data_IF_427731495483
#
_entry.id   IF_427731495483
#
_cell.length_a   1.000
_cell.length_b   1.000
_cell.length_c   1.000
_cell.angle_alpha   90.00
_cell.angle_beta   90.00
_cell.angle_gamma   90.00
#
_symmetry.space_group_name_H-M   'P 1'
#
loop_
_entity.id
_entity.type
_entity.pdbx_description
1 polymer ?
#
# COMPACT_ATOMS: atom_id res chain seq x y z
N UNK A 1 1.39 0.56 -4.59
CA UNK A 1 1.03 1.93 -4.71
C UNK A 1 1.08 1.80 -6.74
N UNK A 2 1.70 0.91 -7.22
CA UNK A 2 1.62 0.71 -9.01
C UNK A 2 0.39 -0.04 -8.62
N UNK A 3 0.68 -1.27 -7.98
CA UNK A 3 -1.28 -1.91 -8.39
C UNK A 3 -2.44 -1.34 -8.03
N UNK A 4 -2.26 0.18 -7.41
CA UNK A 4 -3.40 0.88 -7.27
C UNK A 4 -3.68 1.90 -8.39
N UNK A 5 -2.57 2.68 -8.91
CA UNK A 5 -2.33 3.24 -9.99
C UNK A 5 -3.36 2.73 -10.93
N UNK A 6 -2.95 1.30 -10.90
CA UNK A 6 -3.61 -0.03 -11.96
C UNK A 6 -4.84 -0.14 -12.18
N UNK A 7 -5.15 -0.08 -10.95
CA UNK A 7 -6.41 -0.28 -10.04
C UNK A 7 -7.69 1.33 -10.94
N UNK A 8 -6.80 2.11 -10.47
CA UNK A 8 -7.83 3.66 -10.36
C UNK A 8 -7.54 4.11 -11.59
N UNK A 9 -6.78 3.85 -12.38
CA UNK A 9 -6.74 4.95 -13.40
C UNK A 9 -6.54 4.03 -14.85
N UNK A 10 -6.37 2.92 -14.71
CA UNK A 10 -5.92 2.22 -16.29
C UNK A 10 -7.55 0.84 -15.77
N UNK A 11 -8.59 1.20 -14.90
CA UNK A 11 -9.49 0.20 -15.14
C UNK A 11 -9.41 -1.25 -14.69
N UNK A 12 -8.19 -1.37 -13.96
CA UNK A 12 -7.90 -2.23 -13.26
C UNK A 12 -8.65 -3.11 -12.05
N UNK A 13 -9.94 -2.24 -11.60
CA UNK A 13 -11.42 -2.41 -10.46
C UNK A 13 -11.42 -3.25 -11.55
N UNK A 14 -11.54 -3.39 -12.59
CA UNK A 14 -13.40 -4.13 -13.20
C UNK A 14 -12.48 -5.34 -13.99
N UNK A 15 -11.22 -5.82 -13.14
CA UNK A 15 -10.79 -7.10 -13.47
C UNK A 15 -10.13 -7.67 -12.50
N UNK A 16 -10.44 -7.22 -10.88
CA UNK A 16 -9.91 -7.06 -9.84
C UNK A 16 -10.86 -7.76 -8.98
N UNK A 17 -11.00 -9.21 -8.24
CA UNK A 17 -11.76 -9.44 -7.47
C UNK A 17 -11.51 -8.67 -5.87
N UNK A 18 -10.19 -8.73 -5.53
CA UNK A 18 -9.53 -8.48 -4.38
C UNK A 18 -8.23 -7.86 -4.40
N UNK A 19 -7.51 -6.91 -3.62
CA UNK A 19 -6.58 -6.34 -3.66
C UNK A 19 -5.71 -6.41 -2.38
N UNK A 20 -4.76 -7.14 -2.16
CA UNK A 20 -4.41 -7.03 -1.06
C UNK A 20 -3.03 -6.12 -0.91
N UNK A 21 -2.95 -4.95 -0.29
CA UNK A 21 -1.84 -4.08 -0.14
C UNK A 21 -0.93 -4.61 1.25
N UNK A 22 0.22 -4.67 0.95
CA UNK A 22 1.24 -5.05 1.71
C UNK A 22 2.43 -4.34 1.61
N UNK A 23 2.70 -3.79 3.34
CA UNK A 23 3.64 -2.31 3.35
C UNK A 23 3.58 -1.65 2.37
N UNK A 24 3.01 -1.44 1.62
CA UNK A 24 2.85 -0.01 0.35
C UNK A 24 2.43 1.47 1.00
N UNK A 25 3.43 2.40 0.88
CA UNK A 25 2.96 3.98 0.70
C UNK A 25 1.85 4.53 0.65
N UNK A 26 0.55 4.03 1.02
CA UNK A 26 -0.45 4.38 0.21
C UNK A 26 -0.93 6.09 0.57
N UNK A 27 -0.41 6.80 1.19
CA UNK A 27 -0.19 7.98 1.80
C UNK A 27 1.07 8.82 1.61
N UNK A 28 2.25 7.92 0.89
CA UNK A 28 3.05 8.34 1.04
C UNK A 28 4.20 8.02 2.09
N UNK A 29 5.56 8.05 1.97
CA UNK A 29 6.54 8.04 2.96
C UNK A 29 7.20 9.13 3.53
N UNK A 30 7.68 9.57 4.53
CA UNK A 30 8.73 10.34 4.95
C UNK A 30 10.18 10.04 4.60
N UNK A 31 10.20 8.64 4.84
CA UNK A 31 11.89 8.19 4.49
C UNK A 31 11.84 8.72 2.95
N UNK A 32 10.90 9.00 1.64
CA UNK A 32 11.17 9.44 0.41
C UNK A 32 11.50 10.72 0.27
N UNK A 33 11.09 11.77 1.11
CA UNK A 33 10.98 12.96 1.35
C UNK A 33 12.60 13.65 0.67
N UNK A 34 13.52 12.99 1.48
CA UNK A 34 15.00 13.31 1.42
C UNK A 34 15.56 13.15 0.20
N UNK A 35 15.18 11.83 -0.74
CA UNK A 35 15.48 11.15 -1.87
C UNK A 35 15.26 12.69 -3.12
N UNK A 36 16.02 13.36 -3.84
CA UNK A 36 16.01 13.94 -4.92
C UNK A 36 15.69 13.09 -6.26
N UNK A 37 14.52 14.46 -6.58
CA UNK A 37 13.61 13.45 -7.86
C UNK A 37 14.11 13.25 -9.42
N UNK A 38 15.33 13.76 -9.06
CA UNK A 38 16.15 13.63 -10.48
C UNK A 38 16.76 12.49 -10.70
N UNK A 39 17.17 12.08 -8.95
CA UNK A 39 18.02 10.58 -9.16
C UNK A 39 16.91 9.59 -8.83
N UNK A 40 15.61 9.83 -8.68
CA UNK A 40 15.16 8.12 -8.28
C UNK A 40 13.61 8.46 -8.39
N UNK A 41 12.98 9.31 -10.07
CA UNK A 41 11.52 9.31 -9.85
C UNK A 41 10.30 8.63 -9.36
N UNK A 42 10.77 7.21 -8.89
CA UNK A 42 9.25 6.28 -8.56
C UNK A 42 9.49 6.47 -6.90
N UNK A 43 10.85 7.11 -6.42
CA UNK A 43 10.67 7.22 -4.88
C UNK A 43 9.88 8.90 -5.16
N UNK A 44 10.47 9.66 -5.82
CA UNK A 44 9.79 10.78 -5.96
C UNK A 44 8.17 10.80 -5.67
N UNK A 45 7.82 9.95 -6.77
CA UNK A 45 5.91 9.39 -6.81
C UNK A 45 5.67 9.10 -5.42
N UNK A 46 6.71 8.21 -4.27
CA UNK A 46 6.12 7.95 -2.98
C UNK A 46 6.02 9.43 -1.82
N UNK A 47 6.57 10.32 -2.71
CA UNK A 47 6.89 11.46 -1.70
C UNK A 47 5.74 11.93 -1.02
N UNK A 48 5.42 12.33 0.02
CA UNK A 48 3.84 12.77 1.14
C UNK A 48 3.35 13.78 0.09
N UNK A 49 2.52 13.78 -0.29
CA UNK A 49 1.59 14.90 -1.47
C UNK A 49 2.42 15.30 -3.12
N UNK A 50 3.41 13.77 -3.51
CA UNK A 50 3.40 13.61 -4.77
C UNK A 50 2.17 14.45 -5.87
N UNK A 51 2.35 14.64 -6.88
CA UNK A 51 1.07 14.39 -7.43
C UNK A 51 0.50 13.27 -8.27
N UNK A 52 0.85 12.55 -8.30
CA UNK A 52 0.34 10.91 -8.18
C UNK A 52 -0.06 10.32 -6.71
N UNK A 53 0.44 10.51 -5.88
CA UNK A 53 -0.23 10.41 -4.48
C UNK A 53 -1.45 11.45 -4.27
N UNK A 54 -1.31 12.43 -4.68
CA UNK A 54 -2.78 13.55 -4.70
C UNK A 54 -3.72 12.68 -5.77
N UNK A 55 -3.50 12.85 -6.83
CA UNK A 55 -4.43 11.98 -7.77
C UNK A 55 -5.17 10.81 -6.84
N UNK A 56 -4.46 9.72 -6.66
CA UNK A 56 -5.20 8.47 -6.07
C UNK A 56 -5.88 8.93 -4.81
N UNK A 57 -5.45 9.82 -3.85
CA UNK A 57 -6.06 10.37 -2.93
C UNK A 57 -7.13 11.21 -2.52
N UNK A 58 -7.63 11.52 -4.17
CA UNK A 58 -8.76 12.48 -4.82
C UNK A 58 -9.98 11.71 -4.58
N UNK A 59 -9.67 11.08 -5.11
CA UNK A 59 -11.17 9.67 -5.43
C UNK A 59 -10.66 8.16 -5.25
N UNK A 60 -11.52 7.50 -4.53
CA UNK A 60 -11.80 6.23 -4.18
C UNK A 60 -12.46 5.23 -5.19
N UNK A 61 -13.70 6.03 -5.87
CA UNK A 61 -15.08 5.31 -6.59
C UNK A 61 -14.46 4.15 -6.63
N UNK A 62 -13.79 3.85 -7.41
CA UNK A 62 -13.22 2.52 -8.47
C UNK A 62 -12.73 1.28 -7.66
N UNK A 63 -11.83 1.81 -6.38
CA UNK A 63 -11.84 0.89 -5.32
C UNK A 63 -12.85 0.66 -4.22
N UNK A 64 -14.27 1.05 -4.74
CA UNK A 64 -15.28 0.57 -3.78
C UNK A 64 -15.57 -0.99 -4.71
N UNK A 65 -15.46 -1.33 -5.69
CA UNK A 65 -16.03 -2.58 -6.55
C UNK A 65 -15.08 -3.59 -6.16
N UNK A 66 -13.81 -3.59 -5.11
CA UNK A 66 -13.09 -4.17 -5.25
C UNK A 66 -12.85 -4.46 -3.61
N UNK A 67 -12.39 -5.90 -3.93
CA UNK A 67 -11.96 -6.16 -1.54
C UNK A 67 -10.12 -5.58 -1.24
N UNK A 68 -10.68 -4.16 -1.02
CA UNK A 68 -9.37 -3.60 -0.38
C UNK A 68 -8.96 -4.28 0.81
N UNK A 69 -8.00 -4.86 1.10
CA UNK A 69 -7.14 -5.25 2.42
C UNK A 69 -5.28 -4.83 2.39
N UNK A 70 -5.46 -4.15 3.30
CA UNK A 70 -4.35 -3.74 4.15
C UNK A 70 -3.79 -4.22 4.93
N UNK A 71 -2.60 -4.73 5.04
CA UNK A 71 -1.51 -5.18 5.98
C UNK A 71 -0.16 -3.99 6.32
N UNK A 72 0.24 -4.04 7.31
CA UNK A 72 1.12 -3.53 7.73
C UNK A 72 1.68 -3.55 8.79
N UNK A 73 3.64 -2.95 9.10
CA UNK A 73 4.28 -3.11 10.34
C UNK A 73 4.31 -1.74 10.72
N UNK A 74 4.04 -1.71 12.27
CA UNK A 74 3.99 -0.56 12.97
C UNK A 74 5.63 0.18 12.87
N UNK A 75 6.54 -0.86 12.68
CA UNK A 75 8.28 -0.14 13.02
C UNK A 75 8.82 -0.43 11.63
N UNK A 76 7.94 -0.19 10.44
CA UNK A 76 8.75 0.00 9.25
C UNK A 76 9.38 1.33 8.74
N UNK A 77 10.92 0.96 8.50
CA UNK A 77 11.68 2.51 8.28
C UNK A 77 11.56 3.02 6.88
N UNK A 78 10.96 1.90 6.51
CA UNK A 78 10.89 1.90 4.96
C UNK A 78 9.55 2.86 4.21
N UNK A 79 8.41 2.62 4.93
CA UNK A 79 7.58 3.65 5.04
C UNK A 79 6.89 4.03 6.48
N UNK A 80 7.40 5.07 6.68
CA UNK A 80 7.58 5.68 8.08
C UNK A 80 6.57 6.99 8.05
N UNK A 81 5.37 7.38 8.55
CA UNK A 81 5.47 6.10 9.62
C UNK A 81 4.48 4.96 9.22
N UNK A 82 4.55 3.47 9.58
CA UNK A 82 3.76 2.42 8.95
C UNK A 82 2.64 2.11 9.11
N UNK A 83 2.01 3.32 10.13
CA UNK A 83 0.46 3.04 10.44
C UNK A 83 -0.56 3.87 9.06
N UNK A 84 0.87 4.09 8.42
CA UNK A 84 -0.19 5.23 7.08
C UNK A 84 0.26 4.11 5.77
N UNK A 85 0.72 2.83 5.92
CA UNK A 85 0.98 1.93 5.05
C UNK A 85 -0.10 1.02 4.35
N UNK A 86 -1.44 2.27 4.27
CA UNK A 86 -2.68 1.34 4.57
C UNK A 86 -3.50 2.13 3.38
N UNK A 87 -4.36 1.24 2.54
CA UNK A 87 -5.57 1.97 1.65
C UNK A 87 -6.49 2.80 2.54
N UNK A 88 -7.47 4.01 2.36
CA UNK A 88 -8.35 4.43 2.76
C UNK A 88 -9.31 3.93 2.85
N UNK A 89 -9.99 2.70 2.36
CA UNK A 89 -11.01 1.45 2.59
C UNK A 89 -10.49 0.37 2.89
N UNK A 90 -11.58 -0.78 3.27
CA UNK A 90 -11.00 -1.72 3.48
C UNK A 90 -10.72 -2.03 4.98
N UNK A 91 -10.34 -3.57 5.48
CA UNK A 91 -9.84 -3.56 6.81
C UNK A 91 -8.69 -3.34 6.59
N UNK A 92 -7.57 -3.16 7.60
CA UNK A 92 -6.38 -3.05 7.91
C UNK A 92 -5.54 -3.97 8.93
N UNK A 93 -5.09 -4.51 9.15
CA UNK A 93 -4.24 -5.09 9.93
C UNK A 93 -2.99 -4.79 10.36
N UNK A 94 -2.35 -4.86 11.62
CA UNK A 94 -1.26 -4.72 11.89
C UNK A 94 -0.45 -5.71 11.82
N UNK A 95 0.26 -6.78 11.37
CA UNK A 95 1.65 -7.54 11.37
C UNK A 95 2.33 -7.00 12.76
N UNK A 96 2.27 -8.73 13.42
CA UNK A 96 3.26 -8.12 14.48
C UNK A 96 5.05 -8.45 13.80
N UNK A 97 5.43 -7.49 13.29
CA UNK A 97 6.51 -8.48 12.73
C UNK A 97 7.54 -6.52 13.03
N UNK A 98 8.50 -6.49 12.32
CA UNK A 98 9.50 -5.57 12.76
C UNK A 98 9.37 -4.74 11.31
N UNK A 99 10.62 -5.23 10.85
CA UNK A 99 10.94 -4.58 9.66
C UNK A 99 9.76 -4.90 8.58
N UNK A 100 9.85 -3.98 7.83
CA UNK A 100 8.93 -3.74 6.27
C UNK A 100 9.60 -5.48 5.38
N UNK A 101 10.81 -5.96 5.37
CA UNK A 101 11.29 -7.32 4.70
C UNK A 101 10.05 -8.34 5.32
N UNK A 102 9.91 -8.48 6.73
CA UNK A 102 9.54 -9.48 7.51
C UNK A 102 7.76 -9.40 7.05
N UNK A 103 7.55 -8.15 6.92
CA UNK A 103 5.69 -8.25 5.64
C UNK A 103 5.82 -9.66 4.95
N UNK A 104 6.99 -9.98 4.45
CA UNK A 104 6.95 -10.55 2.53
C UNK A 104 7.60 -11.59 3.07
N UNK A 105 8.19 -12.49 4.44
CA UNK A 105 9.58 -13.39 4.11
C UNK A 105 8.91 -13.94 5.76
N UNK A 106 7.96 -12.95 6.89
CA UNK A 106 7.92 -13.71 7.86
C UNK A 106 6.53 -15.07 8.14
N UNK A 107 6.74 -16.02 8.76
CA UNK A 107 5.63 -17.03 8.85
C UNK A 107 4.53 -16.36 8.84
N UNK A 108 4.31 -15.75 9.87
CA UNK A 108 2.82 -15.37 10.42
C UNK A 108 2.78 -13.77 9.71
N UNK A 109 3.24 -13.77 9.03
CA UNK A 109 2.90 -12.26 7.58
C UNK A 109 2.17 -13.24 6.58
N UNK A 110 3.09 -14.15 6.24
CA UNK A 110 2.72 -15.18 5.20
C UNK A 110 0.95 -15.95 5.12
N UNK A 111 0.99 -16.15 6.94
CA UNK A 111 -0.22 -17.12 7.50
C UNK A 111 -1.41 -16.35 7.57
N UNK A 112 -1.17 -14.85 7.65
CA UNK A 112 -2.18 -13.71 7.62
C UNK A 112 -2.70 -13.48 6.15
N UNK A 113 -1.88 -13.37 5.50
CA UNK A 113 -1.79 -13.14 3.90
C UNK A 113 -2.52 -14.41 3.24
N UNK A 114 -2.31 -15.42 3.34
CA UNK A 114 -2.52 -16.90 3.20
C UNK A 114 -4.41 -17.01 3.56
N UNK A 115 -4.56 -16.75 4.62
CA UNK A 115 -5.94 -16.70 5.58
C UNK A 115 -6.70 -15.45 4.82
N UNK A 116 -6.46 -14.42 4.76
CA UNK A 116 -7.23 -13.28 3.67
C UNK A 116 -7.08 -13.87 2.30
N UNK A 117 -6.94 -14.62 1.84
CA UNK A 117 -6.81 -15.32 0.26
C UNK A 117 -7.99 -16.42 -0.07
N UNK A 118 -7.99 -16.80 0.82
CA UNK A 118 -8.78 -17.74 1.41
C UNK A 118 -9.97 -17.62 1.65
N UNK A 119 -10.65 -16.71 2.14
CA UNK A 119 -11.73 -16.03 2.68
C UNK A 119 -12.74 -15.92 1.28
N UNK A 120 -13.92 -16.28 1.11
CA UNK A 120 -14.57 -16.42 -0.13
C UNK A 120 -15.88 -14.96 0.72
#
# INVERSE_FOLDING_TARGET
MIGRTWLQEFGGAKRTHRFISVGSPQKGTLTAQCIPAWLLAGVADMKRGSPLLRSLNGNYAELQSVECISFFCRWDLMVCPGWQAVLPIGPNTAVPVWTHQQLMSHPKSLDLLIESLLID
#
